data_IF_706163681641
#
_entry.id   IF_706163681641
#
_cell.length_a   1.000
_cell.length_b   1.000
_cell.length_c   1.000
_cell.angle_alpha   90.00
_cell.angle_beta   90.00
_cell.angle_gamma   90.00
#
_symmetry.space_group_name_H-M   'P 1'
#
loop_
_entity.id
_entity.type
_entity.pdbx_description
1 polymer ?
#
# COMPACT_ATOMS: atom_id res chain seq x y z
N UNK A 1 32.43 66.85 -0.84
CA UNK A 1 33.63 65.65 -0.26
C UNK A 1 33.16 64.34 -0.40
N UNK A 2 33.63 63.47 -1.52
CA UNK A 2 34.95 62.52 -1.99
C UNK A 2 34.59 61.65 -0.93
N UNK A 3 34.97 60.16 -1.24
CA UNK A 3 34.66 59.06 -0.18
C UNK A 3 35.91 58.30 -0.27
N UNK A 4 36.00 58.04 0.88
CA UNK A 4 36.98 56.93 0.66
C UNK A 4 36.85 55.51 1.15
N UNK A 5 36.98 54.30 0.34
CA UNK A 5 37.02 52.95 1.18
C UNK A 5 38.30 52.32 1.55
N UNK A 6 38.10 51.70 2.33
CA UNK A 6 39.04 50.84 2.61
C UNK A 6 39.06 49.46 2.97
N UNK A 7 39.54 48.36 2.08
CA UNK A 7 39.27 47.07 2.47
C UNK A 7 40.75 46.15 2.83
N UNK A 8 40.90 45.66 3.67
CA UNK A 8 42.20 44.18 4.05
C UNK A 8 41.68 43.20 4.57
N UNK A 9 41.24 42.17 4.36
CA UNK A 9 42.21 41.03 4.05
C UNK A 9 42.37 40.06 5.13
N UNK A 10 42.24 38.91 4.81
CA UNK A 10 41.57 37.58 5.97
C UNK A 10 43.05 36.85 5.41
N UNK A 11 43.98 36.31 6.97
CA UNK A 11 44.34 34.73 6.68
C UNK A 11 43.90 34.28 8.55
N UNK A 12 44.06 33.00 8.69
CA UNK A 12 43.29 31.59 7.76
C UNK A 12 43.23 30.54 8.95
N UNK A 13 42.67 29.92 8.88
CA UNK A 13 41.72 28.19 9.20
C UNK A 13 42.57 27.87 11.10
N UNK A 14 41.24 27.41 11.75
CA UNK A 14 41.52 26.10 11.92
C UNK A 14 39.78 24.99 12.23
N UNK A 15 40.31 23.98 11.88
CA UNK A 15 39.26 22.58 11.98
C UNK A 15 38.39 22.34 13.23
N UNK A 16 37.07 22.51 13.68
CA UNK A 16 36.70 21.52 14.47
C UNK A 16 35.27 21.00 13.56
N UNK A 17 34.83 19.76 13.70
CA UNK A 17 33.64 18.97 13.12
C UNK A 17 32.42 18.75 13.87
N UNK A 18 31.14 19.02 13.46
CA UNK A 18 30.02 18.50 14.35
C UNK A 18 29.10 18.40 12.69
N UNK A 19 28.40 17.45 13.46
CA UNK A 19 27.87 16.27 12.64
C UNK A 19 26.94 17.29 11.34
N UNK A 20 26.74 16.87 10.17
CA UNK A 20 25.78 16.75 9.22
C UNK A 20 25.30 15.78 8.80
N UNK A 21 24.01 15.63 9.78
CA UNK A 21 23.46 14.66 9.02
C UNK A 21 21.93 15.00 9.18
N UNK A 22 21.05 14.56 7.81
CA UNK A 22 19.76 14.64 7.25
C UNK A 22 20.15 15.67 5.94
N UNK A 23 20.05 14.90 4.67
CA UNK A 23 19.22 15.40 3.59
C UNK A 23 19.21 14.18 2.78
N UNK A 24 18.26 13.36 3.61
CA UNK A 24 18.25 12.32 2.38
C UNK A 24 16.31 11.80 2.08
N UNK A 25 15.40 13.60 1.81
CA UNK A 25 13.93 13.28 1.79
C UNK A 25 13.83 13.09 0.65
N UNK A 26 13.95 11.35 0.52
CA UNK A 26 13.16 10.32 -0.80
C UNK A 26 11.81 10.81 -0.90
N UNK A 27 11.59 11.42 -2.26
CA UNK A 27 10.60 11.53 -2.86
C UNK A 27 9.01 10.47 -2.30
N UNK A 28 8.69 10.65 -1.23
CA UNK A 28 7.15 10.28 -1.15
C UNK A 28 6.40 10.64 -2.27
N UNK A 29 6.47 10.45 -3.32
CA UNK A 29 5.29 10.97 -4.14
C UNK A 29 3.91 10.75 -3.52
N UNK A 30 3.32 11.92 -3.30
CA UNK A 30 2.38 11.90 -2.14
C UNK A 30 0.89 11.61 -3.06
N UNK A 31 0.37 10.55 -3.08
CA UNK A 31 -1.09 10.56 -3.60
C UNK A 31 -2.15 11.13 -3.20
N UNK A 32 -2.74 11.83 -4.57
CA UNK A 32 -3.51 12.53 -3.85
C UNK A 32 -4.89 12.27 -3.06
N UNK A 33 -5.13 13.31 -2.55
CA UNK A 33 -6.56 12.49 -1.96
C UNK A 33 -7.89 12.61 -2.15
N UNK A 34 -7.88 12.79 -3.53
CA UNK A 34 -9.21 12.84 -4.58
C UNK A 34 -9.08 10.58 -5.09
N UNK A 35 -7.52 10.75 -5.88
CA UNK A 35 -7.32 9.28 -5.99
C UNK A 35 -7.60 8.37 -4.49
N UNK A 36 -7.58 8.59 -3.56
CA UNK A 36 -7.90 7.85 -2.65
C UNK A 36 -9.68 7.52 -2.04
N UNK A 37 -10.28 8.73 -1.90
CA UNK A 37 -11.91 9.21 -2.16
C UNK A 37 -12.22 8.48 -3.45
N UNK A 38 -11.85 8.36 -4.70
CA UNK A 38 -12.03 7.69 -6.24
C UNK A 38 -12.21 6.26 -5.81
N UNK A 39 -10.98 5.47 -5.13
CA UNK A 39 -10.80 4.30 -4.46
C UNK A 39 -11.83 4.05 -3.52
N UNK A 40 -12.15 4.69 -2.78
CA UNK A 40 -13.04 4.01 -1.55
C UNK A 40 -14.77 4.00 -2.10
N UNK A 41 -14.77 4.47 -3.09
CA UNK A 41 -16.07 5.06 -3.59
C UNK A 41 -16.17 3.54 -4.40
N UNK A 42 -15.55 3.46 -5.13
CA UNK A 42 -15.53 2.45 -6.60
C UNK A 42 -15.45 1.04 -5.80
N UNK A 43 -14.88 0.70 -4.68
CA UNK A 43 -14.39 -0.33 -3.40
C UNK A 43 -15.85 -0.41 -3.23
N UNK A 44 -16.69 0.36 -2.63
CA UNK A 44 -17.86 0.26 -2.48
C UNK A 44 -19.40 -0.03 -3.42
N UNK A 45 -18.77 0.49 -4.22
CA UNK A 45 -19.77 -0.05 -5.55
C UNK A 45 -19.84 -1.42 -5.91
N UNK A 46 -18.54 -2.12 -6.13
CA UNK A 46 -18.12 -3.40 -6.06
C UNK A 46 -18.11 -4.65 -5.04
N UNK A 47 -18.26 -3.57 -3.91
CA UNK A 47 -18.64 -5.15 -2.86
C UNK A 47 -20.36 -5.17 -2.55
N UNK A 48 -21.25 -3.99 -3.10
CA UNK A 48 -22.67 -4.48 -3.49
C UNK A 48 -22.61 -5.48 -4.55
N UNK A 49 -21.63 -5.68 -5.54
CA UNK A 49 -22.43 -6.11 -6.53
C UNK A 49 -21.43 -7.97 -6.44
N UNK A 50 -20.74 -7.94 -5.85
CA UNK A 50 -20.20 -9.56 -5.59
C UNK A 50 -21.05 -10.24 -4.25
N UNK A 51 -21.74 -9.20 -2.91
CA UNK A 51 -22.82 -9.46 -2.38
C UNK A 51 -24.28 -10.33 -2.99
N UNK A 52 -24.39 -9.84 -4.14
CA UNK A 52 -25.91 -10.17 -4.69
C UNK A 52 -25.01 -10.57 -6.19
N UNK A 53 -24.72 -11.76 -5.75
CA UNK A 53 -24.19 -12.03 -7.21
C UNK A 53 -25.31 -12.81 -8.44
N UNK A 54 -24.27 -12.75 -9.62
CA UNK A 54 -24.70 -13.66 -10.47
C UNK A 54 -23.60 -14.83 -10.93
N UNK A 55 -23.17 -15.86 -10.80
CA UNK A 55 -21.88 -16.39 -11.29
C UNK A 55 -22.34 -17.07 -12.70
N UNK A 56 -20.84 -17.29 -13.21
CA UNK A 56 -20.56 -17.93 -14.24
C UNK A 56 -19.10 -18.40 -14.72
N UNK A 57 -19.22 -19.32 -14.77
CA UNK A 57 -17.69 -20.01 -15.47
C UNK A 57 -17.52 -19.35 -16.46
N UNK A 58 -15.95 -18.82 -16.70
CA UNK A 58 -15.04 -18.63 -17.46
C UNK A 58 -13.74 -18.16 -17.32
N UNK A 59 -12.85 -18.38 -18.49
CA UNK A 59 -11.39 -19.58 -18.28
C UNK A 59 -10.35 -18.34 -17.46
N UNK A 60 -9.16 -18.78 -16.65
CA UNK A 60 -8.39 -17.94 -16.38
C UNK A 60 -7.12 -17.78 -17.62
N UNK A 61 -6.95 -16.85 -18.01
CA UNK A 61 -5.98 -16.30 -19.35
C UNK A 61 -4.71 -16.36 -18.26
N UNK A 62 -3.68 -16.78 -18.10
CA UNK A 62 -2.71 -15.97 -17.80
C UNK A 62 -1.72 -15.42 -17.94
N UNK A 63 -1.48 -13.94 -17.97
CA UNK A 63 -0.80 -13.20 -18.49
C UNK A 63 0.64 -12.96 -18.08
N UNK A 64 1.06 -14.49 -18.47
CA UNK A 64 2.93 -14.31 -18.25
C UNK A 64 3.74 -13.16 -18.43
N UNK A 65 4.03 -12.61 -17.69
CA UNK A 65 5.20 -11.50 -16.95
C UNK A 65 4.64 -10.08 -17.26
N UNK A 66 3.43 -9.55 -17.54
CA UNK A 66 2.69 -8.71 -17.16
C UNK A 66 2.64 -8.52 -15.66
N UNK A 67 3.66 -7.61 -14.77
CA UNK A 67 3.48 -7.25 -13.16
C UNK A 67 2.30 -6.58 -13.30
N UNK A 68 1.03 -7.37 -12.51
CA UNK A 68 -0.20 -6.66 -11.87
C UNK A 68 0.04 -5.45 -11.28
N UNK A 69 -0.72 -4.39 -12.41
CA UNK A 69 -0.01 -3.10 -11.78
C UNK A 69 -1.39 -2.83 -10.60
N UNK A 70 -2.34 -3.56 -10.49
CA UNK A 70 -3.14 -3.56 -9.19
C UNK A 70 -2.94 -4.27 -8.00
N UNK A 71 -1.84 -5.11 -8.02
CA UNK A 71 -1.08 -5.71 -6.52
C UNK A 71 -0.08 -4.68 -6.39
N UNK A 72 0.73 -4.31 -7.45
CA UNK A 72 1.59 -2.43 -7.39
C UNK A 72 1.20 -1.62 -6.44
N UNK A 73 -0.48 -1.34 -7.00
CA UNK A 73 -1.01 -0.27 -6.69
C UNK A 73 -1.55 -0.44 -4.79
N UNK A 74 -2.16 -1.70 -4.22
CA UNK A 74 -2.46 -2.07 -3.26
C UNK A 74 -1.08 -2.20 -2.30
N UNK A 75 -0.01 -2.99 -2.89
CA UNK A 75 0.62 -2.55 -1.85
C UNK A 75 1.75 -1.57 -1.85
N UNK A 76 1.76 -0.45 -2.55
CA UNK A 76 1.85 0.89 -2.34
C UNK A 76 1.02 1.81 -1.43
N UNK A 77 -0.79 1.69 -1.25
CA UNK A 77 -1.43 2.16 -0.29
C UNK A 77 -1.45 0.89 0.98
N UNK A 78 -0.85 -0.20 1.09
CA UNK A 78 -0.64 -0.80 2.05
C UNK A 78 0.60 -0.58 3.12
N UNK A 79 1.83 0.05 2.01
CA UNK A 79 3.04 0.67 2.95
C UNK A 79 2.70 2.07 2.79
N UNK A 80 2.47 2.89 2.22
CA UNK A 80 1.88 4.50 2.30
C UNK A 80 1.23 5.11 3.20
N UNK A 81 -0.12 4.42 3.71
CA UNK A 81 -0.79 4.90 3.94
C UNK A 81 -1.79 3.58 4.62
N UNK A 82 -1.43 2.96 5.22
CA UNK A 82 -2.15 1.76 5.32
C UNK A 82 -2.68 1.75 6.73
N UNK A 83 -2.96 2.87 7.55
CA UNK A 83 -4.11 2.98 8.31
C UNK A 83 -5.32 3.28 7.41
N UNK A 84 -5.08 4.09 6.75
CA UNK A 84 -5.76 4.75 5.82
C UNK A 84 -7.02 3.52 4.57
N UNK A 85 -5.97 3.02 3.83
CA UNK A 85 -6.46 1.71 3.63
C UNK A 85 -7.17 0.91 4.35
N UNK A 86 -6.35 0.54 5.40
CA UNK A 86 -7.29 -0.35 6.72
C UNK A 86 -8.58 0.35 6.92
N UNK A 87 -8.85 1.52 7.24
CA UNK A 87 -10.59 2.00 7.79
C UNK A 87 -10.85 2.00 6.43
N UNK A 88 -10.34 2.26 5.13
CA UNK A 88 -11.49 1.66 3.64
C UNK A 88 -11.83 0.77 3.87
N UNK A 89 -11.22 -0.55 3.74
CA UNK A 89 -11.64 -2.02 3.87
C UNK A 89 -12.21 -1.80 5.48
N UNK A 90 -12.48 -1.44 6.60
CA UNK A 90 -13.30 -1.45 7.56
C UNK A 90 -14.48 -0.96 7.00
N UNK A 91 -14.44 0.21 6.73
CA UNK A 91 -15.95 1.57 6.63
C UNK A 91 -16.50 0.48 5.37
N UNK A 92 -15.73 -0.44 3.97
CA UNK A 92 -16.63 -1.20 3.22
C UNK A 92 -16.83 -2.79 3.58
N UNK A 93 -16.58 -2.74 5.01
CA UNK A 93 -17.52 -4.08 5.96
C UNK A 93 -16.57 -5.25 5.34
N UNK A 94 -15.34 -4.91 4.71
CA UNK A 94 -14.80 -6.35 4.26
C UNK A 94 -13.65 -6.88 5.44
N UNK A 95 -13.64 -6.07 6.95
CA UNK A 95 -12.89 -5.80 8.06
C UNK A 95 -14.34 -5.77 8.55
N UNK A 96 -14.45 -6.23 10.12
CA UNK A 96 -14.80 -5.81 11.43
C UNK A 96 -13.56 -5.15 12.08
N UNK A 97 -13.86 -4.12 13.16
CA UNK A 97 -13.12 -3.59 14.06
C UNK A 97 -11.58 -4.21 14.72
N UNK A 98 -11.91 -5.38 14.94
CA UNK A 98 -11.04 -6.37 15.41
C UNK A 98 -9.86 -6.99 14.72
N UNK A 99 -10.54 -6.92 13.27
CA UNK A 99 -9.86 -7.53 12.46
C UNK A 99 -8.78 -6.49 11.58
N UNK A 100 -9.62 -5.19 11.54
CA UNK A 100 -9.30 -3.84 11.44
C UNK A 100 -8.06 -3.24 12.21
N UNK A 101 -7.96 -3.50 13.50
CA UNK A 101 -7.26 -3.01 14.57
C UNK A 101 -6.08 -4.47 14.47
N UNK A 102 -6.07 -5.71 13.95
CA UNK A 102 -5.39 -6.22 13.90
C UNK A 102 -4.46 -6.26 12.38
N UNK A 103 -5.38 -6.06 11.83
CA UNK A 103 -4.34 -5.19 10.14
C UNK A 103 -3.83 -4.36 10.41
N UNK A 104 -3.66 -3.06 10.93
CA UNK A 104 -3.36 -1.77 11.06
C UNK A 104 -1.93 -2.15 12.15
N UNK A 105 -1.87 -3.24 12.75
CA UNK A 105 -0.16 -3.32 12.90
C UNK A 105 0.18 -3.90 12.06
N UNK A 106 -0.17 -4.83 10.80
CA UNK A 106 0.98 -5.78 9.97
C UNK A 106 0.89 -5.12 9.00
N UNK A 107 0.29 -3.75 8.60
CA UNK A 107 -0.21 -3.43 6.64
C UNK A 107 1.13 -3.16 6.24
N UNK A 108 2.12 -2.71 6.95
CA UNK A 108 3.81 -2.38 6.22
C UNK A 108 3.95 -4.06 5.34
N UNK A 109 4.03 -4.98 6.18
CA UNK A 109 4.34 -6.26 6.00
C UNK A 109 3.30 -6.85 5.23
N UNK A 110 2.02 -6.60 4.75
CA UNK A 110 1.14 -7.20 4.17
C UNK A 110 1.35 -6.47 2.82
N UNK A 111 1.89 -5.66 3.31
CA UNK A 111 2.22 -4.36 1.76
C UNK A 111 3.33 -5.24 0.69
N UNK A 112 4.74 -5.42 1.31
CA UNK A 112 5.22 -6.06 1.37
C UNK A 112 5.26 -7.21 0.72
N UNK A 113 4.71 -7.84 0.90
CA UNK A 113 4.31 -8.92 0.58
C UNK A 113 3.27 -9.54 -0.45
N UNK A 114 2.55 -8.56 -0.78
CA UNK A 114 1.39 -8.45 -2.29
C UNK A 114 2.76 -7.90 -3.26
N UNK A 115 3.40 -6.61 -2.73
CA UNK A 115 4.27 -6.13 -3.58
C UNK A 115 5.19 -7.53 -4.29
N UNK A 116 5.65 -8.49 -3.86
CA UNK A 116 6.35 -9.75 -4.25
C UNK A 116 5.36 -10.83 -5.09
N UNK A 117 3.87 -10.13 -4.71
CA UNK A 117 2.68 -11.30 -5.79
C UNK A 117 2.64 -10.53 -7.24
N UNK A 118 3.47 -9.42 -7.29
CA UNK A 118 2.92 -8.37 -8.23
C UNK A 118 3.74 -9.25 -9.82
N UNK A 119 4.59 -9.96 -9.19
CA UNK A 119 5.34 -10.57 -10.45
C UNK A 119 4.12 -11.95 -11.24
N UNK A 120 2.85 -12.37 -10.18
CA UNK A 120 2.54 -13.14 -10.76
C UNK A 120 1.11 -13.09 -11.59
N UNK A 121 1.15 -11.48 -12.09
CA UNK A 121 0.36 -11.25 -12.95
C UNK A 121 -1.14 -11.32 -12.28
N UNK A 122 -2.26 -11.86 -12.84
CA UNK A 122 -3.63 -11.99 -12.36
C UNK A 122 -4.00 -12.95 -11.40
N UNK A 123 -3.13 -14.16 -11.11
CA UNK A 123 -3.20 -14.51 -10.17
C UNK A 123 -2.68 -14.36 -9.07
N UNK A 124 -2.86 -12.52 -8.72
CA UNK A 124 -2.00 -11.96 -7.84
C UNK A 124 -2.72 -11.65 -6.61
N UNK A 125 -3.93 -11.38 -6.93
CA UNK A 125 -5.30 -11.63 -6.21
C UNK A 125 -5.49 -13.06 -5.29
N UNK A 126 -5.38 -14.07 -6.10
CA UNK A 126 -5.75 -15.67 -5.44
C UNK A 126 -4.09 -16.17 -4.69
N UNK A 127 -3.30 -15.72 -5.06
CA UNK A 127 -1.78 -16.15 -4.03
C UNK A 127 -1.91 -15.38 -3.16
N UNK A 128 -2.83 -13.91 -2.81
CA UNK A 128 -2.77 -13.57 -1.77
C UNK A 128 -3.90 -14.01 -0.79
N UNK A 129 -5.16 -14.25 -1.71
CA UNK A 129 -6.09 -15.20 -0.72
C UNK A 129 -5.50 -16.61 0.05
N UNK A 130 -4.87 -17.25 -0.74
CA UNK A 130 -4.48 -18.45 -0.47
C UNK A 130 -3.11 -18.24 0.62
N UNK A 131 -1.98 -17.75 0.28
CA UNK A 131 -1.20 -17.51 1.30
C UNK A 131 -0.90 -16.48 2.19
N UNK A 132 -1.67 -15.29 2.52
CA UNK A 132 -1.97 -14.40 3.16
C UNK A 132 -2.29 -14.87 4.84
N UNK A 133 -2.53 -15.97 4.89
CA UNK A 133 -3.32 -16.08 6.11
C UNK A 133 -2.55 -16.97 6.69
N UNK A 134 -1.01 -17.84 6.28
CA UNK A 134 -0.09 -18.28 6.43
C UNK A 134 1.34 -17.32 7.60
N UNK A 135 1.14 -16.40 6.51
CA UNK A 135 2.20 -14.92 7.15
C UNK A 135 1.57 -14.32 7.49
N UNK A 136 0.34 -14.06 7.95
CA UNK A 136 -0.66 -13.03 9.15
C UNK A 136 -0.24 -14.47 10.23
N UNK A 137 -0.24 -15.53 10.37
CA UNK A 137 0.18 -16.32 11.19
C UNK A 137 1.67 -16.05 11.69
N UNK A 138 2.32 -15.87 10.97
CA UNK A 138 3.82 -15.70 11.28
C UNK A 138 4.40 -14.59 11.89
N UNK A 139 3.32 -13.87 11.33
CA UNK A 139 3.54 -12.08 12.17
C UNK A 139 2.52 -11.66 13.27
N UNK A 140 1.78 -13.05 13.78
CA UNK A 140 1.60 -12.95 15.05
C UNK A 140 -0.20 -12.50 15.28
N UNK A 141 -0.94 -12.62 14.00
CA UNK A 141 -1.99 -12.33 14.25
C UNK A 141 -2.16 -13.85 14.25
N UNK A 142 -2.93 -14.54 15.42
CA UNK A 142 -3.13 -15.93 15.56
C UNK A 142 -4.95 -16.84 15.42
N UNK A 143 -5.76 -15.31 15.19
CA UNK A 143 -6.92 -15.82 14.77
C UNK A 143 -7.11 -16.04 13.42
N UNK A 144 -7.62 -17.34 13.42
CA UNK A 144 -8.33 -17.70 11.94
C UNK A 144 -9.24 -16.90 10.97
N UNK A 145 -10.46 -16.39 11.78
CA UNK A 145 -10.85 -15.74 11.61
C UNK A 145 -10.78 -14.21 10.61
N UNK A 146 -9.82 -13.50 11.86
CA UNK A 146 -8.91 -12.67 11.13
C UNK A 146 -8.13 -12.44 10.19
N UNK A 147 -7.19 -13.71 10.02
CA UNK A 147 -6.49 -13.97 8.88
C UNK A 147 -7.46 -14.24 7.51
N UNK A 148 -8.51 -14.82 7.91
CA UNK A 148 -9.04 -15.13 6.60
C UNK A 148 -9.48 -13.62 6.10
N UNK A 149 -10.64 -13.03 7.03
CA UNK A 149 -10.68 -11.60 6.18
C UNK A 149 -9.60 -10.86 5.88
N UNK A 150 -8.53 -10.25 6.83
CA UNK A 150 -7.52 -9.59 5.81
C UNK A 150 -7.30 -10.22 4.33
N UNK A 151 -6.92 -11.52 4.63
CA UNK A 151 -6.64 -12.08 3.29
C UNK A 151 -7.89 -12.14 1.98
N UNK A 152 -8.99 -11.99 2.90
CA UNK A 152 -9.99 -11.79 1.29
C UNK A 152 -9.90 -10.21 1.37
N UNK A 153 -9.95 -9.12 2.16
CA UNK A 153 -10.04 -7.77 1.92
C UNK A 153 -9.00 -7.45 0.76
N UNK A 154 -7.92 -8.08 1.06
CA UNK A 154 -6.20 -8.07 0.15
C UNK A 154 -6.55 -8.46 -1.25
N UNK A 155 -6.70 -9.44 -1.50
CA UNK A 155 -7.53 -9.76 -2.54
C UNK A 155 -8.38 -9.40 -3.25
N UNK A 156 -9.38 -9.10 -2.56
CA UNK A 156 -10.48 -8.21 -3.46
C UNK A 156 -10.35 -6.89 -4.11
N UNK A 157 -9.08 -5.64 -2.42
CA UNK A 157 -8.46 -5.04 -3.06
C UNK A 157 -7.32 -5.07 -4.27
N UNK A 158 -6.91 -5.77 -4.37
CA UNK A 158 -6.13 -6.62 -5.47
C UNK A 158 -7.25 -7.04 -7.03
N UNK A 159 -8.22 -7.34 -6.91
CA UNK A 159 -9.41 -7.42 -8.03
C UNK A 159 -9.45 -6.11 -8.20
N UNK A 160 -9.95 -4.91 -7.24
CA UNK A 160 -10.93 -4.04 -7.59
C UNK A 160 -9.63 -2.93 -8.17
N UNK A 161 -8.25 -3.02 -7.66
CA UNK A 161 -7.72 -1.80 -8.43
C UNK A 161 -7.42 -2.53 -9.79
N UNK A 162 -7.11 -3.59 -10.21
CA UNK A 162 -7.55 -4.61 -11.61
C UNK A 162 -8.22 -3.92 -12.50
N UNK A 163 -9.38 -3.69 -12.01
CA UNK A 163 -10.61 -2.88 -12.93
C UNK A 163 -10.93 -1.86 -12.72
N UNK A 164 -9.69 -0.94 -12.05
CA UNK A 164 -9.52 0.80 -12.12
C UNK A 164 -8.19 0.84 -13.06
N UNK A 165 -7.66 -0.03 -13.26
CA UNK A 165 -6.66 -0.01 -14.29
C UNK A 165 -5.93 -0.43 -15.73
N UNK A 166 -7.39 -0.61 -16.12
CA UNK A 166 -7.74 -1.35 -17.28
C UNK A 166 -7.61 -0.29 -18.08
#
# INVERSE_FOLDING_TARGET
>A
MIALIVAFVIPSKTLAAENNVVDTDLQVKQLSEQEIQQLALELNALYVSENLGTGSENPVIETKGIKSKAALKVAEMLIKSGNKTVNILEDLGLLDAAAAKSFKKVTGKVGKFVESLASAGDDAAAMAKSQLPNKLKSWGIKDKGTQQMIANAVSYAIKAADWIFL
#
